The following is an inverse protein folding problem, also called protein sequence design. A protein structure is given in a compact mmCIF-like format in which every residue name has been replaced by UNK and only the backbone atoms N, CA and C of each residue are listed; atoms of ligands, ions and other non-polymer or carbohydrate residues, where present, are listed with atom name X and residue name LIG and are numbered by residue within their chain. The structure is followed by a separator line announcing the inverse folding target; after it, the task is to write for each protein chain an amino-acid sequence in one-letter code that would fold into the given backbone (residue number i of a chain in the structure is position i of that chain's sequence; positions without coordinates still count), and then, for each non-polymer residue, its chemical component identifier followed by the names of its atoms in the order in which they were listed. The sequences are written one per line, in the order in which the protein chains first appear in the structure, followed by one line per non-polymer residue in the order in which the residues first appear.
data_IF_752907165879
#
_entry.id   IF_752907165879
#
_cell.length_a   1.000
_cell.length_b   1.000
_cell.length_c   1.000
_cell.angle_alpha   90.00
_cell.angle_beta   90.00
_cell.angle_gamma   90.00
#
_symmetry.space_group_name_H-M   'P 1'
#
loop_
_entity.id
_entity.type
_entity.pdbx_description
1 polymer ?
#
# COMPACT_ATOMS: atom_id res chain seq x y z
N UNK A 1 -8.66 -26.35 26.79
CA UNK A 1 -7.67 -26.46 26.04
C UNK A 1 -7.56 -25.38 25.12
N UNK A 2 -7.45 -24.10 25.24
CA UNK A 2 -8.01 -23.31 24.86
C UNK A 2 -6.94 -22.03 24.76
N UNK A 3 -5.73 -22.09 25.22
CA UNK A 3 -5.33 -21.02 25.77
C UNK A 3 -3.95 -20.94 24.79
N UNK A 4 -3.70 -21.57 23.80
CA UNK A 4 -2.46 -21.64 23.09
C UNK A 4 -2.82 -21.05 21.88
N UNK A 5 -4.02 -20.66 21.26
CA UNK A 5 -3.86 -19.56 19.77
C UNK A 5 -3.81 -18.44 20.39
N UNK A 6 -4.09 -17.82 21.57
CA UNK A 6 -4.00 -16.07 21.74
C UNK A 6 -2.52 -15.45 22.11
N UNK A 7 -1.17 -17.26 22.03
CA UNK A 7 0.06 -16.06 22.71
C UNK A 7 0.53 -16.18 21.02
N UNK A 8 0.75 -17.34 20.37
CA UNK A 8 0.85 -17.18 19.39
C UNK A 8 1.18 -16.33 17.82
N UNK A 9 -0.04 -15.08 18.37
CA UNK A 9 -0.58 -14.11 16.95
C UNK A 9 -0.05 -12.74 17.35
N UNK A 10 1.11 -12.42 18.26
CA UNK A 10 1.90 -11.17 18.97
C UNK A 10 2.72 -10.92 18.11
N UNK A 11 3.67 -11.63 17.59
CA UNK A 11 4.81 -11.35 16.60
C UNK A 11 4.81 -11.68 15.45
N UNK A 12 4.59 -12.24 14.59
CA UNK A 12 4.27 -13.05 13.31
C UNK A 12 3.52 -11.58 12.57
N UNK A 13 4.33 -11.53 11.37
CA UNK A 13 3.48 -10.27 10.17
C UNK A 13 2.40 -10.86 9.99
N UNK A 14 1.37 -10.07 9.57
CA UNK A 14 -0.15 -10.65 9.02
C UNK A 14 0.18 -11.15 7.49
N UNK A 15 1.20 -10.60 6.96
CA UNK A 15 1.84 -11.22 5.60
C UNK A 15 2.07 -12.20 5.46
N UNK A 16 2.27 -13.15 4.44
CA UNK A 16 2.92 -14.34 3.84
C UNK A 16 4.30 -13.61 3.22
N UNK A 17 5.19 -14.39 3.04
CA UNK A 17 6.23 -14.59 1.72
C UNK A 17 5.64 -15.02 0.83
N UNK A 18 5.70 -14.01 -0.71
CA UNK A 18 5.12 -14.66 -1.96
C UNK A 18 5.95 -15.15 -2.61
N UNK A 19 5.48 -16.09 -3.40
CA UNK A 19 6.12 -16.79 -4.69
C UNK A 19 7.00 -15.30 -5.32
N UNK A 20 7.96 -15.67 -5.81
CA UNK A 20 8.35 -14.82 -7.19
C UNK A 20 8.44 -16.26 -8.30
N UNK A 21 7.99 -15.93 -9.17
CA UNK A 21 8.21 -16.66 -10.34
C UNK A 21 8.39 -16.07 -11.56
N UNK A 22 9.68 -16.32 -12.54
CA UNK A 22 9.86 -15.92 -13.70
C UNK A 22 8.81 -16.49 -14.78
N UNK A 23 8.84 -14.95 -15.60
CA UNK A 23 7.62 -15.18 -16.08
C UNK A 23 8.32 -15.50 -17.57
N UNK A 24 8.45 -16.72 -18.49
CA UNK A 24 9.26 -16.66 -19.18
C UNK A 24 8.17 -15.51 -20.38
N UNK A 25 6.88 -15.55 -20.56
CA UNK A 25 6.51 -14.51 -21.59
C UNK A 25 6.97 -13.01 -21.61
N UNK A 26 6.87 -12.80 -20.60
CA UNK A 26 7.72 -11.19 -20.40
C UNK A 26 8.70 -10.89 -20.45
N UNK A 27 9.69 -12.49 -20.46
CA UNK A 27 11.13 -12.31 -20.39
C UNK A 27 11.49 -12.13 -22.00
N UNK A 28 10.62 -13.15 -23.18
CA UNK A 28 10.71 -12.87 -24.40
C UNK A 28 10.43 -11.95 -24.65
N UNK A 29 9.43 -10.73 -24.16
CA UNK A 29 9.75 -9.59 -24.89
C UNK A 29 9.86 -8.41 -24.36
N UNK A 30 10.84 -8.75 -23.33
CA UNK A 30 11.76 -7.55 -22.33
C UNK A 30 13.04 -8.16 -23.07
N UNK A 31 13.25 -8.99 -23.75
CA UNK A 31 14.83 -9.57 -23.97
C UNK A 31 15.43 -9.67 -22.93
N UNK A 32 15.05 -10.16 -21.49
CA UNK A 32 15.68 -9.90 -20.42
C UNK A 32 14.88 -11.12 -19.39
N UNK A 33 15.96 -11.18 -17.85
CA UNK A 33 14.77 -12.39 -17.03
C UNK A 33 13.86 -11.73 -16.55
N UNK A 34 12.17 -11.77 -16.69
CA UNK A 34 11.20 -10.92 -16.26
C UNK A 34 11.28 -11.83 -14.91
N UNK A 35 10.76 -11.37 -13.46
CA UNK A 35 10.76 -11.93 -12.14
C UNK A 35 9.08 -11.20 -11.81
N UNK A 36 8.53 -11.83 -11.71
CA UNK A 36 6.86 -11.61 -10.71
C UNK A 36 6.99 -11.68 -9.61
N UNK A 37 6.95 -10.75 -8.15
CA UNK A 37 6.75 -10.78 -6.63
C UNK A 37 4.94 -11.01 -6.99
N UNK A 38 4.34 -12.03 -6.75
CA UNK A 38 3.16 -12.37 -6.38
C UNK A 38 2.12 -11.63 -5.29
N UNK A 39 2.28 -10.76 -4.97
CA UNK A 39 1.47 -9.92 -3.92
C UNK A 39 -0.01 -10.10 -4.35
N UNK A 40 -0.55 -10.61 -5.28
CA UNK A 40 -1.95 -10.97 -4.89
C UNK A 40 -2.07 -12.32 -4.54
N UNK A 41 -1.16 -13.21 -3.82
CA UNK A 41 -1.18 -14.26 -3.21
C UNK A 41 -1.17 -13.51 -1.84
N UNK A 42 -0.76 -12.84 -1.43
CA UNK A 42 -1.09 -12.45 0.54
C UNK A 42 -2.58 -13.13 0.87
N UNK A 43 -2.85 -12.80 2.04
CA UNK A 43 -3.85 -13.12 2.69
C UNK A 43 -5.31 -12.35 2.44
N UNK A 44 -5.38 -11.19 2.06
CA UNK A 44 -6.11 -9.74 1.28
C UNK A 44 -6.11 -9.64 0.00
N UNK A 45 -5.44 -10.41 -0.83
CA UNK A 45 -5.33 -10.21 -2.25
C UNK A 45 -4.31 -9.47 -2.83
N UNK A 46 -3.61 -8.08 -1.68
CA UNK A 46 -2.71 -7.49 -2.00
C UNK A 46 -1.15 -6.92 -1.65
N UNK A 47 -0.71 -6.52 -1.81
CA UNK A 47 0.78 -6.08 -0.77
C UNK A 47 -0.02 -4.92 0.79
N UNK A 48 -1.15 -4.95 0.22
CA UNK A 48 -1.76 -3.71 1.63
C UNK A 48 -1.53 -4.13 2.95
N UNK A 49 -1.76 -5.45 3.04
CA UNK A 49 -1.86 -6.30 4.66
C UNK A 49 0.14 -6.15 4.76
N UNK A 50 1.11 -5.85 4.31
CA UNK A 50 2.41 -5.24 4.46
C UNK A 50 2.45 -4.50 5.59
N UNK A 51 1.84 -3.50 4.56
CA UNK A 51 1.62 -2.01 5.82
C UNK A 51 1.14 -1.92 7.00
N UNK A 52 -0.19 -2.45 5.88
CA UNK A 52 -1.10 -1.83 7.37
C UNK A 52 -1.30 -2.88 8.11
N UNK A 53 -0.97 -4.32 7.93
CA UNK A 53 -0.89 -4.98 9.24
C UNK A 53 0.02 -4.39 10.44
N UNK A 54 1.49 -4.06 9.36
CA UNK A 54 2.54 -3.75 10.44
C UNK A 54 1.73 -2.52 11.69
N UNK A 55 1.17 -1.05 10.80
CA UNK A 55 0.66 -0.37 10.98
C UNK A 55 -0.59 -0.19 12.75
N UNK A 56 -1.50 -1.72 12.18
CA UNK A 56 -2.70 -2.46 12.75
C UNK A 56 -2.03 -2.96 14.60
N UNK A 57 -0.86 -3.94 13.84
CA UNK A 57 -0.18 -4.85 15.01
C UNK A 57 0.45 -3.12 15.87
N UNK A 58 1.20 -2.30 15.38
CA UNK A 58 2.12 -1.14 16.45
C UNK A 58 0.98 -0.37 16.70
N UNK A 59 -0.59 0.13 16.32
CA UNK A 59 -1.51 0.74 16.87
C UNK A 59 -1.62 0.05 17.98
N UNK A 60 -2.01 -1.22 17.76
CA UNK A 60 -2.29 -2.37 18.69
C UNK A 60 -1.79 -2.33 20.19
N UNK A 61 -0.12 -2.28 19.67
CA UNK A 61 0.82 -2.35 20.85
C UNK A 61 0.52 -1.06 21.81
N UNK A 62 -0.16 -0.21 20.85
CA UNK A 62 -0.07 1.67 21.79
C UNK A 62 -1.82 1.52 22.13
N UNK A 63 -2.12 0.63 22.70
CA UNK A 63 -3.45 0.39 22.86
C UNK A 63 -4.56 1.06 21.94
N UNK A 64 -4.70 1.18 20.87
CA UNK A 64 -5.64 1.19 19.88
C UNK A 64 -6.83 0.12 20.47
N UNK A 65 -8.29 0.39 20.47
CA UNK A 65 -9.29 -0.37 20.58
C UNK A 65 -10.39 -0.09 19.28
N UNK A 66 -10.04 0.44 18.50
CA UNK A 66 -11.20 0.75 17.41
C UNK A 66 -10.31 0.98 16.02
N UNK A 67 -9.98 0.50 14.94
CA UNK A 67 -9.94 0.65 13.78
C UNK A 67 -10.64 1.59 12.98
N UNK A 68 -10.20 2.49 12.29
CA UNK A 68 -11.33 3.21 10.99
C UNK A 68 -10.98 3.52 9.86
N UNK A 69 -11.26 2.98 8.94
CA UNK A 69 -10.75 3.47 7.41
C UNK A 69 -11.62 3.81 6.39
N UNK A 70 -11.77 5.07 5.48
CA UNK A 70 -12.52 5.55 4.36
C UNK A 70 -12.12 4.72 3.28
N UNK A 71 -11.87 2.99 3.13
CA UNK A 71 -11.88 2.81 1.62
C UNK A 71 -12.44 1.46 1.52
N UNK A 72 -12.88 1.58 0.84
CA UNK A 72 -13.44 0.39 -0.20
C UNK A 72 -12.47 -0.48 -0.75
N UNK A 73 -11.63 -0.60 -1.23
CA UNK A 73 -10.51 -1.47 -2.06
C UNK A 73 -9.73 -2.25 -1.07
N UNK A 74 -8.15 -2.55 -1.70
CA UNK A 74 -7.57 -3.45 -1.31
C UNK A 74 -7.26 -3.15 0.29
N UNK A 75 -7.04 -1.26 0.54
CA UNK A 75 -6.44 -0.79 1.79
C UNK A 75 -8.17 -1.44 2.99
N UNK A 76 -9.29 -0.99 2.51
CA UNK A 76 -10.09 -1.37 3.45
C UNK A 76 -10.13 -3.11 3.63
N UNK A 77 -10.18 -3.57 2.80
CA UNK A 77 -9.81 -5.33 3.09
C UNK A 77 -8.82 -5.88 4.20
N UNK A 78 -7.77 -4.57 4.05
CA UNK A 78 -6.32 -5.60 4.47
C UNK A 78 -6.61 -4.69 6.25
N UNK A 79 -7.34 -3.57 5.98
CA UNK A 79 -7.61 -3.03 7.49
C UNK A 79 -8.59 -4.11 8.67
N UNK A 80 -9.50 -4.54 7.95
CA UNK A 80 -10.69 -5.23 8.17
C UNK A 80 -10.13 -6.48 8.90
N UNK A 81 -8.82 -7.11 7.77
CA UNK A 81 -8.47 -8.15 7.71
C UNK A 81 -7.35 -8.31 9.26
N UNK A 82 -6.59 -7.17 9.50
CA UNK A 82 -5.66 -6.87 10.66
C UNK A 82 -6.14 -7.08 11.60
N UNK A 83 -7.66 -5.75 11.70
CA UNK A 83 -8.55 -5.85 13.38
C UNK A 83 -9.11 -7.18 13.19
N UNK A 84 -9.46 -8.50 12.53
CA UNK A 84 -10.11 -9.16 13.02
C UNK A 84 -9.21 -10.13 13.31
N UNK A 85 -7.71 -10.21 13.09
CA UNK A 85 -6.40 -10.81 13.54
C UNK A 85 -6.12 -10.53 14.63
N UNK A 86 -5.94 -9.24 15.39
CA UNK A 86 -5.99 -8.99 16.54
C UNK A 86 -7.16 -8.61 17.27
N UNK A 87 -8.95 -9.06 17.36
CA UNK A 87 -9.66 -8.82 17.77
C UNK A 87 -10.37 -7.61 18.43
N UNK A 88 -9.91 -6.73 17.24
CA UNK A 88 -9.91 -5.54 17.64
C UNK A 88 -10.76 -5.07 16.61
N UNK A 89 -12.01 -4.03 16.90
CA UNK A 89 -13.27 -3.66 15.93
C UNK A 89 -13.08 -2.72 15.04
N UNK A 90 -12.94 -2.93 13.73
CA UNK A 90 -12.98 -2.14 12.78
C UNK A 90 -14.65 -1.65 11.89
N UNK A 91 -14.62 -0.42 12.08
CA UNK A 91 -15.97 0.33 11.09
C UNK A 91 -14.81 1.09 9.70
N UNK A 92 -15.24 0.32 8.58
CA UNK A 92 -14.92 1.10 7.39
C UNK A 92 -16.07 1.71 6.57
N UNK A 93 -15.45 3.38 6.70
CA UNK A 93 -16.65 4.27 5.75
C UNK A 93 -16.73 4.43 4.47
N UNK A 94 -17.56 3.79 4.06
CA UNK A 94 -17.87 4.34 2.60
C UNK A 94 -18.98 5.20 2.17
N UNK A 95 -18.74 5.35 0.78
CA UNK A 95 -19.98 6.28 0.18
C UNK A 95 -21.34 5.43 0.03
N UNK A 96 -22.63 6.18 -0.10
CA UNK A 96 -23.67 5.32 -0.32
C UNK A 96 -24.11 4.89 -1.51
N UNK A 97 -23.00 5.19 -2.55
CA UNK A 97 -22.93 4.60 -3.82
C UNK A 97 -22.19 3.09 -3.80
N UNK A 98 -21.77 2.98 -3.05
CA UNK A 98 -20.56 1.78 -2.96
C UNK A 98 -21.90 0.17 -3.34
N UNK A 99 -21.02 -0.38 -3.76
CA UNK A 99 -21.62 -1.86 -4.45
C UNK A 99 -21.95 -2.43 -3.65
N UNK A 100 -22.65 -3.05 -3.48
CA UNK A 100 -23.47 -4.56 -2.33
C UNK A 100 -21.89 -5.52 -2.19
N UNK A 101 -21.06 -5.73 -3.32
CA UNK A 101 -20.02 -7.08 -3.30
C UNK A 101 -19.24 -5.89 -2.52
N UNK A 102 -18.22 -5.12 -2.18
CA UNK A 102 -18.02 -4.40 -1.75
C UNK A 102 -18.27 -4.45 -0.23
N UNK A 103 -19.24 -4.32 0.14
CA UNK A 103 -19.83 -3.98 1.65
C UNK A 103 -19.60 -5.21 2.19
N UNK A 104 -20.43 -6.61 1.41
CA UNK A 104 -20.58 -8.05 1.38
C UNK A 104 -18.94 -8.71 1.96
N UNK A 105 -18.10 -7.85 1.27
CA UNK A 105 -16.63 -8.91 1.37
C UNK A 105 -16.07 -8.27 2.33
N UNK A 106 -15.94 -6.60 2.51
CA UNK A 106 -15.78 -6.38 4.38
C UNK A 106 -16.10 -7.29 5.34
N UNK A 107 -17.70 -6.90 5.14
CA UNK A 107 -18.49 -7.61 6.31
C UNK A 107 -18.30 -9.08 6.28
N UNK A 108 -17.68 -10.23 5.65
CA UNK A 108 -16.73 -11.26 5.66
C UNK A 108 -15.41 -11.03 6.48
N UNK A 109 -14.93 -10.06 6.39
CA UNK A 109 -13.93 -9.97 7.43
C UNK A 109 -14.30 -9.29 8.64
N UNK A 110 -15.94 -9.23 8.65
CA UNK A 110 -15.83 -9.08 10.53
C UNK A 110 -15.82 -7.32 10.67
N UNK A 111 -15.71 -6.61 9.74
CA UNK A 111 -15.86 -5.02 9.97
C UNK A 111 -17.24 -4.80 9.59
N UNK A 112 -17.58 -3.35 10.73
CA UNK A 112 -18.39 -2.92 10.21
C UNK A 112 -18.61 -1.65 9.48
N UNK A 113 -19.67 -1.84 8.63
CA UNK A 113 -19.66 -0.47 7.08
C UNK A 113 -20.43 -0.12 7.18
N UNK A 114 -20.09 1.33 7.36
CA UNK A 114 -20.80 2.33 7.66
C UNK A 114 -21.19 3.49 6.31
N UNK A 115 -22.34 3.54 5.71
CA UNK A 115 -22.63 4.18 4.36
C UNK A 115 -22.73 5.57 4.66
N UNK A 116 -22.13 6.59 4.16
CA UNK A 116 -22.36 7.71 4.77
C UNK A 116 -21.82 8.80 3.39
N UNK A 117 -22.63 9.46 3.03
CA UNK A 117 -22.64 10.38 1.92
C UNK A 117 -22.44 9.95 0.48
N UNK A 118 -22.71 11.03 -0.48
CA UNK A 118 -22.81 10.64 -1.83
C UNK A 118 -21.22 10.76 -2.42
N UNK A 119 -20.25 11.07 -2.03
CA UNK A 119 -18.42 10.93 -2.45
C UNK A 119 -17.89 10.55 -1.03
N UNK A 120 -16.44 10.09 -1.71
CA UNK A 120 -15.46 9.90 -0.96
C UNK A 120 -15.02 10.80 -0.04
N UNK A 121 -14.75 11.98 -0.54
CA UNK A 121 -14.45 13.11 0.19
C UNK A 121 -15.76 13.16 1.95
N UNK A 122 -16.58 12.96 1.56
CA UNK A 122 -17.67 12.89 2.59
C UNK A 122 -17.69 11.75 3.58
N UNK A 123 -17.16 10.51 3.27
CA UNK A 123 -17.14 9.33 3.72
C UNK A 123 -15.59 9.55 4.52
N UNK A 124 -14.64 10.00 4.11
CA UNK A 124 -13.22 10.41 4.88
C UNK A 124 -13.42 11.30 5.79
N UNK A 125 -14.17 12.39 6.12
CA UNK A 125 -14.43 13.38 6.84
C UNK A 125 -14.97 12.88 7.97
N UNK A 126 -15.73 11.92 7.52
CA UNK A 126 -16.97 11.43 8.80
C UNK A 126 -15.98 9.70 9.35
N UNK A 127 -15.38 9.05 8.55
CA UNK A 127 -13.44 8.83 9.47
C UNK A 127 -12.93 9.32 9.79
N UNK A 128 -12.30 10.56 9.91
CA UNK A 128 -11.76 11.35 10.64
C UNK A 128 -12.56 11.88 11.97
N UNK A 129 -13.77 12.48 11.57
CA UNK A 129 -14.70 12.56 12.97
C UNK A 129 -14.91 11.24 13.89
N UNK A 130 -14.92 10.03 13.41
CA UNK A 130 -14.75 8.75 13.79
C UNK A 130 -13.48 8.73 14.88
N UNK A 131 -12.60 8.86 14.14
CA UNK A 131 -11.06 8.74 15.04
C UNK A 131 -10.99 9.39 15.73
N UNK A 132 -11.56 10.39 15.83
CA UNK A 132 -11.21 11.77 17.22
C UNK A 132 -11.72 11.14 18.63
N UNK A 133 -12.57 10.02 18.13
CA UNK A 133 -12.90 9.35 19.58
C UNK A 133 -11.88 8.35 20.42
N UNK A 134 -11.73 8.51 21.75
CA UNK A 134 -10.78 7.90 22.70
C UNK A 134 -10.31 6.00 22.22
N UNK A 135 -8.90 6.55 22.07
CA UNK A 135 -8.78 4.65 21.62
C UNK A 135 -8.81 4.60 20.26
N UNK A 136 -9.71 5.07 19.23
CA UNK A 136 -10.00 5.12 17.48
C UNK A 136 -9.00 5.47 17.16
N UNK A 137 -8.56 4.92 16.19
CA UNK A 137 -7.21 5.13 15.18
C UNK A 137 -7.93 5.37 13.60
N UNK A 138 -7.65 6.13 13.06
CA UNK A 138 -7.70 6.43 11.50
C UNK A 138 -6.53 5.56 10.98
N UNK A 139 -6.95 4.25 9.65
CA UNK A 139 -5.93 3.61 9.18
C UNK A 139 -5.78 4.63 7.96
N UNK A 140 -4.35 5.06 7.85
CA UNK A 140 -4.45 5.48 6.65
C UNK A 140 -3.55 4.37 5.14
N UNK A 141 -4.01 4.79 3.93
CA UNK A 141 -4.13 3.50 3.24
C UNK A 141 -2.51 3.57 2.46
N UNK A 142 -2.01 4.58 2.45
CA UNK A 142 -0.37 4.52 2.19
C UNK A 142 0.31 5.72 3.32
N UNK A 143 -0.10 7.02 3.56
CA UNK A 143 0.93 8.01 4.04
C UNK A 143 1.03 7.49 5.71
N UNK A 144 1.59 6.85 5.90
CA UNK A 144 2.24 6.66 7.47
C UNK A 144 3.87 6.15 7.69
N UNK A 145 4.27 6.40 7.86
CA UNK A 145 6.03 5.86 8.34
C UNK A 145 5.70 4.38 8.62
N UNK A 146 5.00 3.81 9.33
CA UNK A 146 5.01 2.04 10.17
C UNK A 146 4.41 1.47 8.35
N UNK A 147 3.66 2.02 7.73
CA UNK A 147 2.81 1.38 6.55
C UNK A 147 4.34 1.53 5.35
N UNK A 148 4.98 2.06 5.46
CA UNK A 148 6.53 2.33 4.64
C UNK A 148 6.99 0.71 5.21
N UNK A 149 7.32 1.05 6.48
CA UNK A 149 8.15 0.38 7.01
C UNK A 149 7.81 -1.35 7.13
N UNK A 150 6.49 -1.05 6.85
CA UNK A 150 5.63 -2.82 6.42
C UNK A 150 6.12 -2.98 5.37
N UNK A 151 6.04 -2.26 4.59
CA UNK A 151 6.28 -2.31 3.07
C UNK A 151 7.31 -2.46 2.36
N UNK A 152 8.78 -1.88 3.22
CA UNK A 152 10.28 -2.65 2.88
C UNK A 152 10.38 -3.74 3.22
N UNK A 153 9.57 -4.84 3.91
CA UNK A 153 9.83 -5.94 4.11
C UNK A 153 9.79 -6.93 2.89
N UNK A 154 9.10 -6.43 1.70
CA UNK A 154 9.07 -6.75 -0.07
C UNK A 154 10.22 -6.89 -0.47
N UNK A 155 11.46 -5.79 0.03
CA UNK A 155 12.73 -5.91 -0.64
C UNK A 155 13.46 -6.84 0.52
N UNK A 156 13.32 -7.49 1.77
CA UNK A 156 14.16 -8.22 2.42
C UNK A 156 13.30 -9.58 1.29
N UNK A 157 12.03 -9.89 1.84
CA UNK A 157 12.19 -11.20 0.45
C UNK A 157 13.05 -11.18 -0.79
N UNK A 158 12.91 -10.23 -1.68
CA UNK A 158 13.23 -9.70 -3.00
C UNK A 158 14.92 -10.26 -2.81
N UNK A 159 15.44 -9.82 -1.33
CA UNK A 159 16.66 -9.97 -1.53
C UNK A 159 17.12 -11.44 -0.97
N UNK A 160 16.33 -12.17 -0.43
CA UNK A 160 16.17 -13.56 -0.08
C UNK A 160 16.37 -14.56 -1.00
N UNK A 161 15.57 -14.29 -2.00
CA UNK A 161 14.78 -14.90 -3.08
C UNK A 161 16.44 -14.69 -4.35
N UNK A 162 16.65 -13.71 -4.75
CA UNK A 162 17.64 -13.24 -5.42
C UNK A 162 18.66 -13.88 -5.11
N UNK A 163 19.36 -13.56 -4.15
CA UNK A 163 20.80 -13.31 -3.90
C UNK A 163 21.62 -12.25 -3.75
N UNK A 164 21.45 -11.54 -5.48
CA UNK A 164 21.94 -10.15 -6.00
C UNK A 164 21.06 -9.38 -6.42
N UNK A 165 21.37 -7.72 -6.69
CA UNK A 165 20.30 -7.13 -6.79
C UNK A 165 19.83 -6.84 -8.22
N UNK A 166 18.61 -6.91 -8.49
CA UNK A 166 18.40 -7.48 -9.63
C UNK A 166 18.40 -5.82 -10.71
N UNK A 167 18.16 -5.62 -11.72
CA UNK A 167 18.63 -4.72 -13.19
C UNK A 167 17.68 -3.66 -12.60
N UNK A 168 16.41 -4.18 -12.21
CA UNK A 168 15.27 -2.55 -12.10
C UNK A 168 14.61 -3.38 -11.03
N UNK A 169 13.80 -2.21 -10.52
CA UNK A 169 12.39 -2.78 -9.78
C UNK A 169 11.36 -1.94 -10.42
N UNK A 170 10.41 -2.58 -10.93
CA UNK A 170 9.29 -1.90 -11.63
C UNK A 170 7.53 -2.36 -10.42
N UNK A 171 7.24 -1.51 -9.81
CA UNK A 171 6.12 -1.34 -9.38
C UNK A 171 4.59 -0.18 -10.09
N UNK A 172 3.68 -0.53 -9.48
CA UNK A 172 2.98 0.18 -9.51
C UNK A 172 2.31 1.28 -8.38
N UNK A 173 2.33 2.89 -8.52
CA UNK A 173 2.17 3.88 -7.83
C UNK A 173 0.49 4.46 -7.59
N UNK A 174 0.21 4.29 -7.00
CA UNK A 174 -0.63 5.47 -6.48
C UNK A 174 -0.57 6.47 -5.33
N UNK A 175 -0.74 6.38 -4.28
CA UNK A 175 -0.17 7.18 -3.23
C UNK A 175 0.66 7.00 -2.62
N UNK A 176 1.87 5.95 -3.50
CA UNK A 176 3.45 5.91 -3.58
C UNK A 176 3.64 5.50 -1.96
N UNK A 177 2.48 4.86 -1.61
CA UNK A 177 2.83 3.55 0.05
C UNK A 177 3.86 2.64 -0.16
N UNK A 178 3.94 2.05 -1.38
CA UNK A 178 4.45 0.95 -1.84
C UNK A 178 6.23 1.56 -2.18
N UNK A 179 5.53 3.02 -3.18
CA UNK A 179 7.31 3.04 -4.07
C UNK A 179 8.41 3.63 -2.11
N UNK A 180 7.34 4.23 -1.13
CA UNK A 180 8.60 4.55 -0.22
C UNK A 180 8.82 3.72 0.48
N UNK A 181 8.20 2.36 0.91
CA UNK A 181 9.10 1.36 1.33
C UNK A 181 9.62 0.60 0.67
N UNK A 182 9.68 -0.08 -0.64
CA UNK A 182 10.78 0.09 -1.88
C UNK A 182 11.71 0.32 -1.46
N UNK A 183 12.00 1.70 -1.73
CA UNK A 183 12.95 2.60 -1.66
C UNK A 183 13.49 2.44 -0.45
N UNK A 184 12.86 2.47 0.63
CA UNK A 184 13.77 2.27 2.24
C UNK A 184 14.33 0.67 2.42
N UNK A 185 13.30 -0.08 1.63
CA UNK A 185 13.62 -1.40 1.80
C UNK A 185 15.53 -1.79 0.92
N UNK A 186 15.26 -0.87 -0.02
CA UNK A 186 16.57 -1.07 -1.08
C UNK A 186 17.82 -0.80 -0.56
N UNK A 187 17.82 0.44 0.16
CA UNK A 187 18.88 1.24 1.02
C UNK A 187 19.07 0.25 2.36
N UNK A 188 18.05 -0.19 2.94
CA UNK A 188 18.30 -1.26 3.73
C UNK A 188 19.24 -2.59 4.08
N UNK A 189 19.09 -2.55 2.27
CA UNK A 189 19.92 -3.95 1.61
C UNK A 189 20.54 -3.78 0.87
N UNK A 190 21.54 -2.49 0.78
CA UNK A 190 22.53 -2.32 0.31
C UNK A 190 22.15 -2.11 -1.65
N UNK A 191 20.95 -1.75 -1.64
CA UNK A 191 20.31 -1.92 -3.66
C UNK A 191 20.27 -0.66 -3.73
N UNK A 192 20.51 0.49 -2.84
CA UNK A 192 19.67 1.40 -3.66
C UNK A 192 20.57 2.51 -4.74
N UNK A 193 21.37 1.94 -5.54
CA UNK A 193 21.41 2.13 -7.15
C UNK A 193 20.65 1.19 -7.84
N UNK A 194 20.06 0.59 -7.58
CA UNK A 194 19.12 0.19 -8.15
C UNK A 194 17.72 0.62 -8.53
N UNK A 195 17.44 0.96 -10.03
CA UNK A 195 16.35 1.59 -11.01
C UNK A 195 14.81 1.60 -10.23
N UNK A 196 14.28 2.37 -9.93
CA UNK A 196 12.93 2.17 -9.74
C UNK A 196 11.99 2.43 -11.25
N UNK A 197 11.32 1.83 -11.81
CA UNK A 197 10.28 2.24 -12.52
C UNK A 197 8.78 2.41 -11.87
N UNK A 198 8.46 3.58 -12.09
CA UNK A 198 7.08 3.66 -11.49
C UNK A 198 6.25 4.00 -12.59
N UNK A 199 5.50 3.01 -12.37
CA UNK A 199 4.11 2.29 -13.20
C UNK A 199 2.81 3.49 -12.71
N UNK A 200 1.98 4.22 -13.29
CA UNK A 200 0.62 4.74 -13.05
C UNK A 200 -0.19 4.67 -14.42
N UNK A 201 -1.34 4.45 -14.02
CA UNK A 201 -2.47 4.15 -15.27
C UNK A 201 -2.91 5.83 -15.64
N UNK A 202 -2.72 5.76 -16.77
CA UNK A 202 -2.95 7.54 -17.73
C UNK A 202 -4.51 7.60 -16.87
N UNK A 203 -4.60 9.27 -16.76
CA UNK A 203 -5.80 9.53 -16.30
C UNK A 203 -5.54 9.41 -14.58
N UNK A 204 -4.69 8.50 -13.52
CA UNK A 204 -4.74 8.77 -12.49
C UNK A 204 -3.22 9.11 -11.67
N UNK A 205 -2.66 9.38 -13.22
CA UNK A 205 -1.07 9.68 -12.72
C UNK A 205 -0.14 10.87 -12.09
N UNK A 206 -0.70 11.23 -10.80
CA UNK A 206 -0.30 12.09 -9.62
C UNK A 206 0.91 12.34 -9.44
N UNK A 207 1.58 11.45 -9.41
CA UNK A 207 3.34 11.00 -9.47
C UNK A 207 3.52 11.77 -9.78
N UNK A 208 3.61 10.62 -11.56
CA UNK A 208 4.21 11.81 -12.48
C UNK A 208 4.17 13.11 -12.87
N UNK A 209 2.61 14.03 -12.93
CA UNK A 209 2.50 15.31 -12.70
C UNK A 209 3.25 15.77 -11.59
N UNK A 210 3.31 15.57 -10.55
CA UNK A 210 4.19 16.25 -9.31
C UNK A 210 5.64 15.90 -9.03
N UNK A 211 6.13 15.20 -9.94
CA UNK A 211 7.27 14.44 -10.47
C UNK A 211 8.07 15.72 -11.18
N UNK A 212 7.02 16.13 -11.79
CA UNK A 212 7.48 17.46 -13.45
C UNK A 212 7.39 18.50 -12.62
N UNK A 213 6.08 18.38 -11.83
CA UNK A 213 6.24 20.10 -11.36
C UNK A 213 7.19 20.29 -10.04
N UNK A 214 8.27 19.24 -9.58
CA UNK A 214 9.13 19.34 -8.49
C UNK A 214 8.14 19.00 -6.94
N UNK A 215 6.68 19.41 -6.94
CA UNK A 215 5.94 19.97 -5.81
C UNK A 215 4.67 18.48 -6.19
N UNK A 216 3.87 18.73 -5.20
CA UNK A 216 2.58 17.82 -4.87
C UNK A 216 1.85 18.79 -5.86
N UNK A 217 0.90 17.98 -6.52
CA UNK A 217 -0.16 18.64 -7.56
C UNK A 217 -1.16 17.54 -7.42
N UNK A 218 -2.30 18.41 -7.41
CA UNK A 218 -3.71 17.29 -7.08
C UNK A 218 -4.18 17.56 -8.77
N UNK A 219 -4.52 16.44 -9.16
CA UNK A 219 -4.78 16.38 -10.51
C UNK A 219 -6.47 16.82 -10.86
N UNK A 220 -7.02 17.33 -11.91
CA UNK A 220 -8.41 18.25 -11.85
C UNK A 220 -9.59 17.01 -11.99
N UNK A 221 -9.42 15.97 -12.94
CA UNK A 221 -9.98 14.93 -12.66
C UNK A 221 -9.05 13.70 -12.40
N UNK A 222 -9.77 12.88 -12.00
CA UNK A 222 -9.50 11.27 -12.13
C UNK A 222 -10.65 10.40 -13.44
N UNK A 223 -9.77 10.17 -14.61
CA UNK A 223 -10.49 9.36 -15.91
C UNK A 223 -11.28 8.37 -15.52
N UNK A 224 -12.64 7.72 -15.98
CA UNK A 224 -13.50 7.32 -15.16
C UNK A 224 -12.44 5.13 -15.15
N UNK A 225 -11.79 4.58 -15.90
CA UNK A 225 -10.76 3.80 -16.21
C UNK A 225 -10.01 3.40 -14.92
N UNK A 226 -9.20 4.68 -14.18
CA UNK A 226 -8.54 4.49 -13.22
C UNK A 226 -9.11 4.42 -11.19
N UNK A 227 -10.51 3.99 -11.45
CA UNK A 227 -11.09 3.96 -10.06
C UNK A 227 -10.35 2.41 -9.23
N UNK A 228 -10.54 2.43 -8.12
CA UNK A 228 -9.39 1.60 -7.42
C UNK A 228 -10.38 0.03 -7.58
N UNK A 229 -11.59 -0.17 -8.14
CA UNK A 229 -11.98 -1.23 -8.36
C UNK A 229 -12.31 -1.89 -9.93
N UNK A 230 -11.43 -0.94 -10.52
CA UNK A 230 -11.38 -1.68 -12.13
C UNK A 230 -10.50 -2.15 -13.00
N UNK A 231 -9.12 -1.79 -11.68
CA UNK A 231 -7.66 -1.34 -12.11
C UNK A 231 -6.99 -3.61 -12.98
N UNK A 232 -8.13 -4.11 -12.71
CA UNK A 232 -8.13 -5.55 -13.34
C UNK A 232 -8.77 -5.77 -14.77
N UNK A 233 -9.46 -4.95 -15.15
CA UNK A 233 -10.33 -5.12 -16.30
C UNK A 233 -9.87 -4.09 -17.78
N UNK A 234 -8.93 -3.07 -17.62
CA UNK A 234 -7.92 -2.99 -19.19
C UNK A 234 -6.34 -1.96 -18.34
N UNK A 235 -5.84 -2.82 -19.40
CA UNK A 235 -4.87 -2.52 -19.40
C UNK A 235 -4.44 -2.11 -20.63
N UNK A 236 -5.24 -0.56 -20.91
CA UNK A 236 -4.70 0.19 -22.37
C UNK A 236 -4.35 1.97 -21.86
N UNK A 237 -3.01 2.01 -22.01
CA UNK A 237 -2.28 3.05 -21.93
C UNK A 237 -2.21 3.21 -20.71
N UNK A 238 -0.51 2.96 -19.57
CA UNK A 238 0.14 3.47 -18.94
C UNK A 238 0.94 4.37 -19.11
N UNK A 239 0.62 5.08 -17.72
CA UNK A 239 2.04 6.27 -17.66
C UNK A 239 2.95 5.84 -17.26
N UNK A 240 4.34 5.97 -17.29
CA UNK A 240 5.42 5.35 -16.95
C UNK A 240 6.27 6.71 -16.72
N UNK A 241 6.54 7.16 -15.15
CA UNK A 241 7.72 7.87 -14.65
C UNK A 241 8.73 6.97 -14.38
N UNK A 242 10.07 6.97 -14.64
CA UNK A 242 11.17 6.51 -14.33
C UNK A 242 12.07 7.36 -13.30
N UNK A 243 12.47 7.12 -12.23
CA UNK A 243 13.30 7.56 -11.18
C UNK A 243 14.56 7.08 -11.21
N UNK A 244 15.56 7.72 -12.11
CA UNK A 244 17.27 7.34 -12.32
C UNK A 244 17.48 6.83 -11.04
N UNK A 245 18.83 6.56 -10.96
CA UNK A 245 19.74 6.47 -9.41
C UNK A 245 19.52 7.83 -8.85
N UNK A 246 19.18 8.18 -7.85
CA UNK A 246 19.46 9.54 -7.37
C UNK A 246 21.13 9.93 -7.22
N UNK A 247 21.36 10.69 -7.08
CA UNK A 247 23.03 10.98 -6.60
C UNK A 247 23.24 10.83 -5.40
N UNK A 248 24.29 9.73 -4.58
CA UNK A 248 24.17 9.61 -3.50
C UNK A 248 24.61 10.49 -2.20
N UNK A 249 24.74 12.05 -2.13
CA UNK A 249 24.42 12.90 -1.57
C UNK A 249 22.92 13.53 -1.31
N UNK A 250 21.94 12.66 -1.94
CA UNK A 250 20.72 12.68 -1.50
C UNK A 250 19.88 11.84 -0.56
N UNK A 251 20.71 11.29 -0.07
CA UNK A 251 20.50 9.95 0.74
C UNK A 251 20.63 9.78 2.41
N UNK A 252 20.19 11.34 2.96
CA UNK A 252 19.96 11.00 4.19
C UNK A 252 19.44 9.82 4.78
N UNK A 253 19.38 9.55 5.78
CA UNK A 253 18.72 8.22 6.52
C UNK A 253 17.34 8.37 6.11
N UNK A 254 16.92 7.98 5.64
CA UNK A 254 15.34 8.31 4.82
C UNK A 254 15.27 8.00 3.26
N UNK A 255 13.96 8.32 3.37
CA UNK A 255 13.16 8.35 2.02
C UNK A 255 13.95 10.00 1.40
N UNK A 256 13.98 9.68 -0.03
CA UNK A 256 15.27 11.08 -0.94
C UNK A 256 14.06 12.08 -0.39
N UNK A 257 14.41 13.53 -0.64
CA UNK A 257 13.92 14.32 -0.33
C UNK A 257 12.61 14.92 -1.39
N UNK A 258 13.07 14.58 -2.55
CA UNK A 258 12.48 14.63 -4.34
C UNK A 258 11.45 13.87 -4.17
N UNK A 259 11.67 11.89 -3.44
CA UNK A 259 10.46 11.22 -3.42
C UNK A 259 9.23 11.69 -2.46
N UNK A 260 10.01 12.10 -1.11
CA UNK A 260 8.94 12.74 -0.38
C UNK A 260 7.87 14.30 -0.73
N UNK A 261 8.94 15.12 -1.26
CA UNK A 261 8.29 16.23 -2.32
C UNK A 261 7.22 15.76 -3.02
N UNK A 262 7.51 14.99 -4.27
CA UNK A 262 6.60 13.74 -5.30
C UNK A 262 5.37 13.12 -4.76
N UNK A 263 5.62 13.11 -3.10
CA UNK A 263 4.72 11.84 -2.65
C UNK A 263 3.81 12.51 -1.79
N UNK A 264 4.49 13.61 -0.93
CA UNK A 264 3.50 14.62 -0.20
C UNK A 264 4.09 13.78 1.31
N UNK A 265 5.09 13.47 1.32
CA UNK A 265 5.79 12.58 2.63
C UNK A 265 6.00 13.46 3.31
N UNK A 266 5.84 13.91 4.54
CA UNK A 266 6.82 14.62 5.57
C UNK A 266 7.84 14.13 5.55
N UNK A 267 9.27 14.78 5.00
CA UNK A 267 10.29 14.68 5.43
C UNK A 267 10.80 14.11 6.70
N UNK A 268 11.91 13.81 6.89
CA UNK A 268 12.39 13.69 8.30
C UNK A 268 13.78 14.63 8.20
#
# INVERSE_FOLDING_TARGET
MESSLAGRVKGEPFHTVTPMLESWALSQVAGMTVFLKCENMQPTGSFKIRGIGHFCQEMAKKGCRHFVCPSGGNAGIAAAYAARKLGIPATIVLPESTALRVVRRLQGEQAEVQLFGKVWDKANLKAQELAQRDGWVNVSPFDHPLIWEGNASLVQELKAALGTPPGAVVLAVGGGGLLAGVVAGLVEVGWQHVPIIAMETRGAHSFNAAVKAGRLVTLPDITRWARAGDICEGLEGGSVAALGPPSPSQWGQGVPERLCLALGLQPR
#
